data_IF_452045342581
#
_entry.id   IF_452045342581
#
_cell.length_a   1.000
_cell.length_b   1.000
_cell.length_c   1.000
_cell.angle_alpha   90.00
_cell.angle_beta   90.00
_cell.angle_gamma   90.00
#
_symmetry.space_group_name_H-M   'P 1'
#
loop_
_entity.id
_entity.type
_entity.pdbx_description
1 polymer ?
#
# COMPACT_ATOMS: atom_id res chain seq x y z
N UNK A 1 -3.31 -5.81 2.38
CA UNK A 1 -2.66 -4.50 2.54
C UNK A 1 -2.59 -3.45 3.62
N UNK A 2 -4.05 -3.22 4.26
CA UNK A 2 -4.23 -2.84 5.30
C UNK A 2 -3.79 -3.01 6.68
N UNK A 3 -3.62 -4.89 6.30
CA UNK A 3 -3.13 -5.23 8.12
C UNK A 3 -1.97 -5.23 7.87
N UNK A 4 -1.19 -5.64 7.18
CA UNK A 4 0.17 -5.60 7.03
C UNK A 4 0.45 -4.03 7.32
N UNK A 5 -0.18 -2.94 6.72
CA UNK A 5 0.51 -1.76 7.51
C UNK A 5 -0.02 -1.45 8.79
N UNK A 6 -1.51 -2.18 9.43
CA UNK A 6 -1.43 -1.85 10.64
C UNK A 6 -0.36 -3.06 11.76
N UNK A 7 -0.30 -3.87 10.96
CA UNK A 7 1.29 -4.65 11.61
C UNK A 7 2.69 -4.04 11.92
N UNK A 8 2.69 -3.39 10.42
CA UNK A 8 4.37 -2.77 10.35
C UNK A 8 4.31 -1.41 11.40
N UNK A 9 3.31 -0.56 11.50
CA UNK A 9 2.41 0.28 12.64
C UNK A 9 3.15 -0.31 14.17
N UNK A 10 2.90 -1.36 14.51
CA UNK A 10 3.07 -2.08 16.07
C UNK A 10 4.29 -2.87 16.02
N UNK A 11 5.24 -3.24 14.80
CA UNK A 11 6.05 -3.59 14.76
C UNK A 11 6.84 -3.21 13.48
N UNK A 12 7.80 -2.22 13.55
CA UNK A 12 8.33 -1.27 11.97
C UNK A 12 9.80 -2.24 12.20
N UNK A 13 10.33 -3.00 12.72
CA UNK A 13 11.25 -4.15 11.77
C UNK A 13 11.11 -5.07 11.25
N UNK A 14 9.81 -5.32 11.01
CA UNK A 14 9.25 -6.56 10.45
C UNK A 14 8.67 -7.86 11.33
N UNK A 15 7.66 -7.96 10.57
CA UNK A 15 7.08 -8.98 11.82
C UNK A 15 6.53 -10.30 11.03
N UNK A 16 7.03 -11.73 11.80
CA UNK A 16 6.36 -13.04 10.50
C UNK A 16 4.72 -12.97 10.57
N UNK A 17 4.29 -13.50 9.73
CA UNK A 17 3.03 -13.97 9.43
C UNK A 17 2.68 -15.41 8.92
N UNK A 18 1.69 -16.25 9.79
CA UNK A 18 0.93 -17.28 9.02
C UNK A 18 0.11 -17.46 7.63
N UNK A 19 0.88 -17.34 6.43
CA UNK A 19 -0.08 -17.42 5.29
C UNK A 19 -0.99 -18.16 5.59
N UNK A 20 -1.33 -19.81 5.89
CA UNK A 20 -2.19 -20.22 5.56
C UNK A 20 -3.87 -19.32 6.23
N UNK A 21 -3.23 -19.74 7.63
CA UNK A 21 -4.03 -18.57 8.55
C UNK A 21 -4.81 -17.36 8.12
N UNK A 22 -3.67 -16.48 7.69
CA UNK A 22 -4.59 -15.04 6.74
C UNK A 22 -5.02 -15.98 5.88
N UNK A 23 -4.89 -16.13 5.09
CA UNK A 23 -5.87 -16.87 4.01
C UNK A 23 -6.97 -17.13 4.58
N UNK A 24 -7.23 -18.21 5.27
CA UNK A 24 -8.22 -18.36 5.92
C UNK A 24 -9.34 -17.78 6.64
N UNK A 25 -8.58 -16.39 7.40
CA UNK A 25 -9.26 -15.09 8.29
C UNK A 25 -9.69 -14.64 7.10
N UNK A 26 -9.48 -14.84 5.43
CA UNK A 26 -10.34 -14.00 4.32
C UNK A 26 -11.05 -14.78 3.85
N UNK A 27 -11.04 -16.19 4.17
CA UNK A 27 -12.31 -17.06 3.20
C UNK A 27 -11.30 -17.46 2.09
N UNK A 28 -10.13 -17.51 2.19
CA UNK A 28 -9.45 -18.03 0.80
C UNK A 28 -8.65 -19.26 1.24
N UNK A 29 -8.21 -20.03 -0.21
CA UNK A 29 -7.47 -21.31 0.36
C UNK A 29 -5.73 -20.51 0.03
N UNK A 30 -4.68 -21.54 0.97
CA UNK A 30 -3.67 -21.35 0.50
C UNK A 30 -3.00 -22.85 0.02
N UNK A 31 -1.96 -22.48 -0.77
CA UNK A 31 -0.83 -23.56 -0.87
C UNK A 31 0.69 -22.48 -1.88
N UNK A 32 1.51 -23.16 -1.07
CA UNK A 32 2.57 -22.60 -1.19
C UNK A 32 2.90 -22.77 -3.16
N UNK A 33 2.86 -21.56 -3.29
CA UNK A 33 3.30 -20.81 -4.67
C UNK A 33 2.10 -20.01 -5.11
N UNK A 34 1.84 -19.63 -6.53
CA UNK A 34 0.77 -19.14 -7.07
C UNK A 34 -1.00 -19.57 -7.96
N UNK A 35 -0.74 -21.15 -7.49
CA UNK A 35 -1.89 -21.48 -7.93
C UNK A 35 -2.91 -21.73 -6.78
N UNK A 36 -3.42 -20.90 -5.36
CA UNK A 36 -4.32 -20.81 -4.60
C UNK A 36 -4.73 -18.97 -4.99
N UNK A 37 -5.88 -19.34 -4.85
CA UNK A 37 -6.40 -17.45 -4.92
C UNK A 37 -5.71 -16.82 -3.98
N UNK A 38 -5.21 -16.96 -2.90
CA UNK A 38 -4.17 -16.21 -1.95
C UNK A 38 -3.17 -16.04 -2.27
N UNK A 39 -2.57 -17.62 -2.75
CA UNK A 39 -0.99 -17.27 -3.96
C UNK A 39 -0.91 -16.39 -5.22
N UNK A 40 -2.42 -16.56 -5.74
CA UNK A 40 -2.21 -15.38 -6.94
C UNK A 40 -2.41 -14.16 -6.63
N UNK A 41 -2.99 -13.64 -5.26
CA UNK A 41 -3.15 -12.06 -4.96
C UNK A 41 -1.68 -11.69 -4.63
N UNK A 42 -1.15 -12.59 -3.39
CA UNK A 42 0.17 -12.14 -3.11
C UNK A 42 1.40 -12.17 -4.27
N UNK A 43 1.29 -12.64 -5.63
CA UNK A 43 1.84 -12.53 -6.85
C UNK A 43 1.43 -11.10 -7.61
N UNK A 44 -0.44 -11.26 -7.14
CA UNK A 44 -0.54 -9.80 -7.80
C UNK A 44 -0.13 -8.56 -7.02
N UNK A 45 0.47 -8.44 -5.75
CA UNK A 45 1.25 -7.42 -5.12
C UNK A 45 2.40 -7.43 -5.47
N UNK A 46 3.12 -8.37 -6.09
CA UNK A 46 4.65 -8.42 -6.31
C UNK A 46 4.07 -7.61 -7.70
N UNK A 47 3.52 -8.23 -8.73
CA UNK A 47 3.51 -7.46 -9.84
C UNK A 47 2.92 -6.09 -10.20
N UNK A 48 2.28 -5.54 -9.09
CA UNK A 48 2.54 -4.14 -8.73
C UNK A 48 2.84 -3.43 -8.09
N UNK A 49 4.31 -3.83 -7.81
CA UNK A 49 5.46 -3.31 -7.28
C UNK A 49 4.86 -2.63 -5.55
N UNK A 50 4.13 -3.63 -5.14
CA UNK A 50 3.54 -3.77 -3.65
C UNK A 50 4.21 -4.34 -2.48
N UNK A 51 4.52 -5.71 -3.09
CA UNK A 51 5.72 -6.64 -2.44
C UNK A 51 6.44 -6.81 -3.48
N UNK A 52 8.02 -7.24 -2.50
CA UNK A 52 9.06 -7.84 -3.27
C UNK A 52 9.51 -9.05 -2.72
N UNK A 53 9.58 -10.32 -3.00
CA UNK A 53 10.00 -11.60 -2.23
C UNK A 53 11.54 -11.48 -1.98
N UNK A 54 11.65 -11.95 -0.91
CA UNK A 54 13.34 -12.10 -0.84
C UNK A 54 13.50 -13.41 -0.86
N UNK A 55 14.72 -13.89 -0.06
CA UNK A 55 14.91 -15.07 0.31
C UNK A 55 14.47 -15.62 1.88
N UNK A 56 14.17 -14.61 2.66
CA UNK A 56 13.48 -14.98 3.93
C UNK A 56 12.15 -14.65 3.65
N UNK A 57 11.64 -14.29 2.81
CA UNK A 57 10.31 -13.77 2.68
C UNK A 57 9.89 -12.54 2.21
N UNK A 58 9.19 -11.46 2.71
CA UNK A 58 8.89 -10.04 1.62
C UNK A 58 8.90 -9.03 2.02
N UNK A 59 10.12 -7.91 1.42
CA UNK A 59 9.63 -6.73 1.81
C UNK A 59 8.35 -5.57 0.97
N UNK A 60 7.49 -4.96 1.71
CA UNK A 60 6.22 -4.76 1.38
C UNK A 60 6.15 -3.37 1.06
N UNK A 61 5.80 -2.62 0.22
CA UNK A 61 5.54 -1.26 0.87
C UNK A 61 4.11 -0.81 1.81
N UNK A 62 4.41 -0.43 2.57
CA UNK A 62 3.27 0.51 4.00
C UNK A 62 2.60 1.74 2.88
N UNK A 63 3.18 2.09 2.00
CA UNK A 63 2.54 2.26 1.53
C UNK A 63 2.09 2.77 -0.25
N UNK A 64 1.59 2.71 -0.64
CA UNK A 64 1.26 2.31 -2.28
C UNK A 64 0.93 3.79 -3.11
N UNK A 65 2.17 4.12 -3.68
CA UNK A 65 2.05 4.96 -4.73
C UNK A 65 0.79 4.94 -5.92
N UNK A 66 0.60 6.48 -6.27
CA UNK A 66 -0.31 6.18 -7.57
C UNK A 66 -0.02 5.09 -8.78
N UNK A 67 -0.52 4.96 -9.08
CA UNK A 67 -0.52 3.85 -10.21
C UNK A 67 0.77 4.22 -11.07
N UNK A 68 1.83 2.97 -11.44
CA UNK A 68 2.70 3.80 -12.19
C UNK A 68 2.59 3.85 -13.30
N UNK A 69 3.01 4.83 -14.46
CA UNK A 69 2.60 5.35 -15.32
C UNK A 69 3.23 4.36 -16.37
N UNK A 70 4.03 3.38 -16.28
CA UNK A 70 4.05 2.01 -17.08
C UNK A 70 2.54 1.37 -17.34
N UNK A 71 2.59 1.21 -16.14
CA UNK A 71 1.00 0.24 -16.04
C UNK A 71 -0.33 1.16 -16.46
N UNK A 72 -0.56 2.48 -16.49
CA UNK A 72 -1.71 3.57 -17.13
C UNK A 72 -0.89 3.48 -18.49
N UNK A 73 0.00 3.43 -19.08
CA UNK A 73 0.33 3.65 -20.74
C UNK A 73 -0.23 1.99 -21.36
N UNK A 74 -0.05 0.60 -20.40
CA UNK A 74 -0.81 -0.62 -20.97
C UNK A 74 -2.21 -0.27 -21.27
N UNK A 75 -3.12 0.43 -20.24
CA UNK A 75 -4.50 0.66 -20.49
C UNK A 75 -5.03 0.97 -21.66
N UNK A 76 -6.47 0.62 -21.84
CA UNK A 76 -6.90 1.94 -22.98
C UNK A 76 -6.82 3.00 -23.08
N UNK A 77 -7.41 3.47 -24.49
CA UNK A 77 -7.21 5.02 -24.47
C UNK A 77 -8.61 5.85 -23.20
N UNK A 78 -9.53 5.33 -23.62
CA UNK A 78 -10.57 5.67 -22.57
C UNK A 78 -10.37 5.85 -20.85
N UNK A 79 -9.95 4.19 -20.25
CA UNK A 79 -9.24 4.52 -19.39
C UNK A 79 -8.16 5.30 -18.73
N UNK A 80 -7.34 5.75 -19.74
CA UNK A 80 -6.36 6.76 -19.36
C UNK A 80 -6.91 7.99 -18.93
N UNK A 81 -7.75 8.00 -20.28
CA UNK A 81 -8.17 9.71 -19.83
C UNK A 81 -9.14 10.01 -18.81
N UNK A 82 -10.01 8.49 -18.03
CA UNK A 82 -10.61 8.74 -17.15
C UNK A 82 -9.72 9.22 -16.07
N UNK A 83 -8.98 8.13 -15.92
CA UNK A 83 -7.46 8.36 -14.58
C UNK A 83 -7.37 9.63 -14.83
N UNK A 84 -6.99 10.24 -16.16
CA UNK A 84 -6.06 11.82 -16.32
C UNK A 84 -6.80 12.56 -15.33
N UNK A 85 -8.58 12.83 -16.05
CA UNK A 85 -9.76 13.38 -15.25
C UNK A 85 -10.01 13.16 -13.90
N UNK A 86 -9.83 11.99 -13.50
CA UNK A 86 -9.55 11.88 -11.90
C UNK A 86 -8.94 12.33 -10.90
N UNK A 87 -7.55 12.51 -11.58
CA UNK A 87 -6.60 13.34 -10.93
C UNK A 87 -6.66 14.42 -10.68
N UNK A 88 -7.03 15.14 -11.87
CA UNK A 88 -7.13 17.01 -12.54
C UNK A 88 -8.64 16.70 -10.90
N UNK A 89 -9.16 16.37 -10.64
CA UNK A 89 -10.67 16.65 -9.97
C UNK A 89 -10.27 16.12 -8.34
N UNK A 90 -9.43 15.37 -8.05
CA UNK A 90 -8.93 14.99 -6.54
C UNK A 90 -7.71 15.85 -6.30
N UNK A 91 -8.26 16.54 -4.94
CA UNK A 91 -7.18 17.14 -4.27
C UNK A 91 -6.31 16.13 -3.31
N UNK A 92 -5.24 16.24 -4.11
CA UNK A 92 -4.11 15.45 -3.30
C UNK A 92 -3.36 16.12 -2.22
N UNK A 93 -4.16 16.00 -0.90
CA UNK A 93 -3.18 16.44 0.01
C UNK A 93 -1.57 15.93 0.17
N UNK A 94 -0.85 17.30 0.21
CA UNK A 94 0.65 16.44 -0.03
C UNK A 94 0.92 16.38 1.60
N UNK A 95 1.36 15.17 1.84
CA UNK A 95 1.50 14.57 3.02
C UNK A 95 2.36 15.16 3.96
N UNK A 96 3.58 15.13 2.88
CA UNK A 96 4.84 15.47 3.15
C UNK A 96 4.45 17.15 3.71
N UNK A 97 4.13 18.35 2.99
CA UNK A 97 3.90 19.18 3.38
C UNK A 97 2.76 19.75 4.85
N UNK A 98 1.95 18.63 4.88
CA UNK A 98 1.33 18.73 6.38
C UNK A 98 2.04 17.85 7.34
N UNK A 99 2.95 17.36 7.65
CA UNK A 99 3.94 16.39 8.03
C UNK A 99 4.78 17.36 8.83
N UNK A 100 5.66 18.38 7.52
CA UNK A 100 6.21 19.61 7.72
C UNK A 100 5.67 20.83 8.78
N UNK A 101 4.08 20.71 8.26
CA UNK A 101 3.40 21.51 9.07
C UNK A 101 3.48 21.75 10.24
N UNK A 102 2.69 20.38 10.84
CA UNK A 102 2.25 19.55 12.13
C UNK A 102 3.76 19.56 12.58
N UNK A 103 5.07 19.34 12.14
CA UNK A 103 6.28 19.69 12.62
C UNK A 103 6.74 21.25 13.56
N UNK A 104 6.27 21.50 11.98
CA UNK A 104 6.55 23.16 12.67
C UNK A 104 5.69 23.70 13.85
N UNK A 105 4.53 22.95 13.95
CA UNK A 105 3.30 23.57 15.00
C UNK A 105 3.75 22.79 16.10
N UNK A 106 5.12 22.31 16.31
CA UNK A 106 5.55 21.46 17.61
C UNK A 106 4.95 20.09 17.75
N UNK A 107 4.42 19.96 16.68
CA UNK A 107 3.74 18.07 17.07
C UNK A 107 5.15 17.02 16.59
N UNK A 108 5.21 16.09 17.17
CA UNK A 108 6.76 15.55 17.57
C UNK A 108 6.53 14.32 16.22
N UNK A 109 7.66 14.44 15.67
CA UNK A 109 8.03 14.00 14.08
C UNK A 109 6.95 12.24 13.76
N UNK A 110 6.98 11.62 15.07
CA UNK A 110 6.20 10.42 14.63
C UNK A 110 4.65 10.35 14.92
N UNK A 111 4.42 11.23 15.53
CA UNK A 111 2.85 11.90 15.27
C UNK A 111 1.93 12.49 14.25
N UNK A 112 2.93 13.33 13.26
CA UNK A 112 2.67 14.09 12.54
C UNK A 112 2.80 13.21 11.45
N UNK A 113 3.21 12.46 11.17
CA UNK A 113 3.78 11.63 10.36
C UNK A 113 2.59 10.59 9.81
N UNK A 114 2.31 10.26 11.30
CA UNK A 114 0.53 9.41 11.59
C UNK A 114 -0.49 10.60 11.68
N UNK A 115 -0.64 11.31 11.65
CA UNK A 115 -1.74 12.57 11.54
C UNK A 115 -1.64 12.81 10.01
N UNK A 116 -0.43 13.41 9.16
CA UNK A 116 -0.51 13.64 8.09
C UNK A 116 -0.92 12.26 7.05
N UNK A 117 -0.78 11.06 7.36
CA UNK A 117 -1.18 9.92 6.89
C UNK A 117 -2.61 9.69 7.22
N UNK A 118 -3.29 9.67 8.04
CA UNK A 118 -4.53 10.24 8.44
C UNK A 118 -5.23 10.67 7.59
N UNK A 119 -4.74 12.01 7.50
CA UNK A 119 -5.41 13.03 6.70
C UNK A 119 -5.52 13.05 5.17
N UNK A 120 -4.16 12.02 4.70
CA UNK A 120 -4.22 11.90 3.17
C UNK A 120 -4.76 10.33 3.17
N UNK A 121 -5.05 9.63 3.84
CA UNK A 121 -6.35 8.91 3.92
C UNK A 121 -7.64 8.93 3.42
N UNK A 122 -7.75 10.28 4.87
CA UNK A 122 -9.60 10.56 4.42
C UNK A 122 -9.86 11.99 2.92
N UNK A 123 -8.86 11.77 2.52
CA UNK A 123 -9.00 12.60 0.71
C UNK A 123 -9.03 12.02 -0.13
#
# INVERSE_FOLDING_TARGET
>A
MRRLADEFDRDPDGFVIDLAHTATTMGLSYTKGANSPFGKALHRCVMFGLAQPTPDGFVVRRRLPNVAQRHLSRLPDDVQRAHYEWTRRTIQLDRRRIEQRLVELGVPPTAAARASEAAALAS
#
